data_IF_219592647387
#
_entry.id   IF_219592647387
#
_cell.length_a   1.000
_cell.length_b   1.000
_cell.length_c   1.000
_cell.angle_alpha   90.00
_cell.angle_beta   90.00
_cell.angle_gamma   90.00
#
_symmetry.space_group_name_H-M   'P 1'
#
loop_
_entity.id
_entity.type
_entity.pdbx_description
1 polymer ?
#
# COMPACT_ATOMS: atom_id res chain seq x y z
N UNK A 1 39.61 -0.57 67.75
CA UNK A 1 38.47 -1.21 68.54
C UNK A 1 37.28 -0.60 67.43
N UNK A 2 36.01 -0.96 67.89
CA UNK A 2 35.09 -0.67 67.00
C UNK A 2 34.59 -0.51 65.66
N UNK A 3 33.77 -1.24 65.03
CA UNK A 3 33.08 -2.04 63.93
C UNK A 3 32.56 -1.16 62.67
N UNK A 4 32.47 -2.00 61.65
CA UNK A 4 32.43 -1.18 60.33
C UNK A 4 31.48 -2.56 59.63
N UNK A 5 30.54 -2.56 59.95
CA UNK A 5 29.46 -2.65 58.64
C UNK A 5 29.46 -2.88 57.34
N UNK A 6 30.11 -3.63 56.66
CA UNK A 6 29.76 -3.91 55.10
C UNK A 6 28.16 -4.15 54.89
N UNK A 7 27.41 -3.00 54.54
CA UNK A 7 26.44 -3.45 53.75
C UNK A 7 26.43 -3.84 52.23
N UNK A 8 26.61 -4.69 51.81
CA UNK A 8 26.49 -4.96 50.32
C UNK A 8 24.88 -4.96 49.64
N UNK A 9 24.54 -4.36 49.23
CA UNK A 9 23.49 -4.44 48.01
C UNK A 9 23.41 -5.59 47.01
N UNK A 10 22.26 -6.12 47.76
CA UNK A 10 22.26 -7.21 46.50
C UNK A 10 22.16 -7.17 45.46
N UNK A 11 23.25 -7.64 44.47
CA UNK A 11 24.01 -7.04 42.51
C UNK A 11 22.68 -7.93 42.07
N UNK A 12 21.45 -8.74 42.53
CA UNK A 12 20.63 -9.43 41.90
C UNK A 12 19.52 -8.97 41.26
N UNK A 13 19.13 -8.02 42.32
CA UNK A 13 17.69 -7.02 41.69
C UNK A 13 18.02 -6.25 40.07
N UNK A 14 18.98 -5.86 40.26
CA UNK A 14 19.96 -5.03 39.05
C UNK A 14 19.38 -5.32 37.88
N UNK A 15 19.44 -6.90 37.30
CA UNK A 15 19.16 -7.90 35.80
C UNK A 15 18.58 -7.76 35.43
N UNK A 16 17.49 -7.80 36.34
CA UNK A 16 15.89 -7.86 35.64
C UNK A 16 15.24 -7.00 34.73
N UNK A 17 15.69 -5.28 35.38
CA UNK A 17 15.29 -4.40 34.77
C UNK A 17 15.70 -3.79 33.56
N UNK A 18 16.59 -4.38 32.63
CA UNK A 18 17.82 -4.10 31.73
C UNK A 18 17.31 -4.46 30.52
N UNK A 19 16.41 -5.52 30.83
CA UNK A 19 16.09 -6.27 29.39
C UNK A 19 14.60 -5.46 28.65
N UNK A 20 13.89 -4.70 29.80
CA UNK A 20 12.52 -4.65 29.48
C UNK A 20 12.52 -2.76 28.58
N UNK A 21 14.06 -2.44 28.30
CA UNK A 21 13.84 -1.16 27.90
C UNK A 21 14.47 -1.23 26.48
N UNK A 22 14.41 -1.87 25.61
CA UNK A 22 15.06 -2.68 24.17
C UNK A 22 13.44 -2.49 22.86
N UNK A 23 12.36 -2.11 23.50
CA UNK A 23 11.36 -2.50 22.97
C UNK A 23 10.93 -0.76 22.25
N UNK A 24 11.42 -0.17 22.66
CA UNK A 24 11.25 1.14 22.01
C UNK A 24 11.34 1.21 20.37
N UNK A 25 11.12 0.70 19.41
CA UNK A 25 10.63 0.27 18.08
C UNK A 25 10.91 1.87 17.92
N UNK A 26 11.88 1.78 16.72
CA UNK A 26 12.17 3.04 15.87
C UNK A 26 10.59 3.12 15.41
N UNK A 27 9.67 3.46 15.47
CA UNK A 27 8.33 4.01 14.94
C UNK A 27 9.49 5.37 13.78
N UNK A 28 10.23 5.36 12.89
CA UNK A 28 10.36 6.21 11.79
C UNK A 28 8.90 6.55 11.89
N UNK A 29 8.57 8.07 11.26
CA UNK A 29 7.44 8.58 10.91
C UNK A 29 7.09 7.99 9.02
N UNK A 30 6.49 7.02 8.71
CA UNK A 30 6.58 6.61 7.30
C UNK A 30 6.98 7.81 6.14
N UNK A 31 7.84 7.35 5.20
CA UNK A 31 7.63 8.67 4.64
C UNK A 31 6.45 9.06 3.46
N UNK A 32 6.09 9.80 2.63
CA UNK A 32 4.83 10.37 1.85
C UNK A 32 5.08 8.96 1.21
N UNK A 33 5.85 8.59 0.76
CA UNK A 33 6.21 7.78 -0.46
C UNK A 33 6.20 6.28 -0.35
N UNK A 34 6.06 5.99 0.96
CA UNK A 34 5.99 4.67 1.72
C UNK A 34 4.56 4.83 1.79
N UNK A 35 4.18 5.64 2.35
CA UNK A 35 2.56 5.75 2.18
C UNK A 35 1.78 5.44 1.07
N UNK A 36 1.95 6.13 0.02
CA UNK A 36 1.35 6.02 -1.11
C UNK A 36 1.93 4.55 -2.23
N UNK A 37 3.05 3.63 -1.46
CA UNK A 37 3.12 2.50 -1.89
C UNK A 37 2.41 1.39 -0.95
N UNK A 38 2.34 1.55 0.22
CA UNK A 38 1.77 0.85 1.21
C UNK A 38 0.47 0.60 0.87
N UNK A 39 -0.32 2.28 0.66
CA UNK A 39 -2.18 1.99 0.20
C UNK A 39 -2.27 1.19 -1.06
N UNK A 40 -1.41 1.30 -2.17
CA UNK A 40 -1.76 0.65 -3.23
C UNK A 40 -1.17 -0.63 -2.80
N UNK A 41 -0.59 -1.21 -2.38
CA UNK A 41 -0.55 -2.73 -1.77
C UNK A 41 -2.06 -2.97 -0.91
N UNK A 42 -1.78 -2.42 -0.23
CA UNK A 42 -3.19 -2.73 0.13
C UNK A 42 -4.43 -2.54 -0.57
N UNK A 43 -4.91 -1.89 -1.46
CA UNK A 43 -5.50 -1.81 -2.55
C UNK A 43 -5.29 -3.31 -3.71
N UNK A 44 -4.23 -3.72 -3.75
CA UNK A 44 -3.85 -5.10 -4.21
C UNK A 44 -4.40 -5.90 -3.78
N UNK A 45 -4.07 -5.86 -2.57
CA UNK A 45 -4.60 -7.17 -1.31
C UNK A 45 -6.52 -7.17 -1.44
N UNK A 46 -6.87 -6.19 -1.41
CA UNK A 46 -8.38 -6.10 -1.18
C UNK A 46 -8.89 -6.43 -2.59
N UNK A 47 -8.35 -6.34 -3.58
CA UNK A 47 -9.22 -6.53 -4.67
C UNK A 47 -8.91 -8.56 -4.77
N UNK A 48 -7.82 -8.62 -4.79
CA UNK A 48 -7.74 -10.06 -4.60
C UNK A 48 -8.42 -10.72 -3.70
N UNK A 49 -8.76 -10.02 -2.78
CA UNK A 49 -9.78 -10.69 -1.11
C UNK A 49 -11.30 -10.05 -1.81
N UNK A 50 -11.35 -9.14 -2.80
CA UNK A 50 -12.56 -9.01 -3.59
C UNK A 50 -13.30 -8.33 -2.32
N UNK A 51 -12.66 -7.47 -1.69
CA UNK A 51 -13.16 -6.63 -0.29
C UNK A 51 -13.50 -5.33 -1.35
N UNK A 52 -14.37 -5.17 -2.08
CA UNK A 52 -14.94 -4.13 -2.16
C UNK A 52 -15.01 -2.78 -1.40
N UNK A 53 -15.55 -3.21 -0.07
CA UNK A 53 -15.89 -1.95 1.04
C UNK A 53 -14.46 -1.07 0.83
N UNK A 54 -13.16 -1.87 0.93
CA UNK A 54 -11.93 -1.34 1.44
C UNK A 54 -11.51 -0.30 0.16
N UNK A 55 -11.48 -1.10 -1.14
CA UNK A 55 -11.34 -0.41 -2.61
C UNK A 55 -12.11 0.59 -2.15
N UNK A 56 -13.59 0.94 -2.00
CA UNK A 56 -13.87 1.85 -2.18
C UNK A 56 -13.42 2.88 -0.84
N UNK A 57 -13.39 2.58 0.07
CA UNK A 57 -12.84 3.52 1.20
C UNK A 57 -11.64 4.38 0.60
N UNK A 58 -11.06 3.92 -0.42
CA UNK A 58 -9.62 4.50 -1.26
C UNK A 58 -10.27 5.41 -2.19
N UNK A 59 -10.79 5.33 -2.63
CA UNK A 59 -11.46 6.52 -3.77
C UNK A 59 -12.09 7.78 -3.18
N UNK A 60 -11.61 9.12 -3.52
CA UNK A 60 -11.64 10.02 -2.97
C UNK A 60 -13.27 10.33 -3.62
N UNK A 61 -14.30 11.34 -2.20
CA UNK A 61 -15.35 11.62 -2.20
C UNK A 61 -16.17 12.69 -3.57
N UNK A 62 -15.00 13.49 -4.18
CA UNK A 62 -14.86 14.19 -5.31
C UNK A 62 -14.21 13.64 -7.10
N UNK A 63 -14.43 12.19 -7.04
CA UNK A 63 -13.52 11.73 -7.62
C UNK A 63 -14.15 11.81 -8.89
N UNK A 64 -13.50 12.42 -9.83
CA UNK A 64 -13.70 11.96 -11.54
C UNK A 64 -12.80 11.84 -12.41
N UNK A 65 -12.64 11.65 -13.45
CA UNK A 65 -11.68 11.35 -14.53
C UNK A 65 -12.25 11.75 -15.76
N UNK A 66 -10.79 11.39 -16.99
CA UNK A 66 -11.03 11.70 -18.09
C UNK A 66 -11.79 10.58 -18.93
N UNK A 67 -12.18 9.86 -18.65
CA UNK A 67 -13.23 8.77 -19.24
C UNK A 67 -14.74 9.04 -18.50
N UNK A 68 -15.04 10.50 -17.93
CA UNK A 68 -16.12 10.90 -17.49
C UNK A 68 -16.88 9.71 -16.33
N UNK A 69 -15.87 8.48 -15.47
CA UNK A 69 -15.95 8.12 -13.90
C UNK A 69 -16.34 9.23 -13.28
N UNK A 70 -17.33 9.45 -12.36
CA UNK A 70 -17.83 9.64 -11.29
C UNK A 70 -17.17 8.47 -10.31
N UNK A 71 -17.41 8.65 -8.61
CA UNK A 71 -17.10 7.91 -7.92
C UNK A 71 -17.91 7.12 -8.12
N UNK A 72 -19.39 7.12 -8.32
CA UNK A 72 -20.47 6.08 -8.04
C UNK A 72 -19.59 4.99 -9.03
N UNK A 73 -19.78 5.65 -10.49
CA UNK A 73 -19.41 4.92 -11.34
C UNK A 73 -18.36 3.87 -11.77
N UNK A 74 -17.71 4.86 -10.74
CA UNK A 74 -16.31 3.78 -10.58
C UNK A 74 -16.09 2.69 -9.75
N UNK A 75 -17.22 2.66 -8.61
CA UNK A 75 -17.73 1.91 -7.63
C UNK A 75 -18.21 0.83 -7.87
N UNK A 76 -19.29 0.98 -9.36
CA UNK A 76 -19.82 -0.30 -9.77
C UNK A 76 -18.96 -0.89 -11.08
N UNK A 77 -18.12 0.13 -11.64
CA UNK A 77 -17.05 -1.06 -12.17
C UNK A 77 -16.61 -1.76 -11.30
N UNK A 78 -15.87 -1.26 -10.29
CA UNK A 78 -14.62 -2.46 -9.58
C UNK A 78 -15.85 -3.59 -8.55
N UNK A 79 -17.08 -3.15 -8.77
CA UNK A 79 -17.83 -4.29 -8.51
C UNK A 79 -18.25 -5.10 -9.45
N UNK A 80 -18.36 -4.37 -10.83
CA UNK A 80 -18.83 -5.93 -11.89
C UNK A 80 -17.01 -6.49 -12.16
N UNK A 81 -15.67 -5.96 -12.04
CA UNK A 81 -14.42 -6.60 -11.81
C UNK A 81 -14.88 -7.63 -11.35
N UNK A 82 -14.62 -7.32 -9.77
CA UNK A 82 -14.45 -8.31 -8.58
C UNK A 82 -15.76 -9.14 -8.81
N UNK A 83 -16.93 -9.32 -9.28
CA UNK A 83 -17.78 -10.01 -9.63
C UNK A 83 -17.27 -11.41 -10.71
N UNK A 84 -16.81 -10.70 -11.38
CA UNK A 84 -17.08 -11.69 -13.11
C UNK A 84 -15.33 -12.51 -12.26
N UNK A 85 -14.64 -11.89 -11.74
CA UNK A 85 -13.18 -12.68 -12.15
C UNK A 85 -13.31 -13.91 -10.68
N UNK A 86 -13.19 -14.95 -10.92
CA UNK A 86 -13.54 -16.15 -9.36
C UNK A 86 -11.80 -16.68 -9.10
N UNK A 87 -10.91 -16.18 -9.69
CA UNK A 87 -9.80 -16.09 -9.50
C UNK A 87 -9.19 -15.23 -9.91
N UNK A 88 -9.16 -14.11 -9.16
CA UNK A 88 -8.07 -12.30 -9.28
C UNK A 88 -6.43 -12.57 -8.97
N UNK A 89 -5.95 -12.39 -9.53
CA UNK A 89 -4.16 -12.08 -8.56
C UNK A 89 -3.74 -11.07 -9.67
N UNK A 90 -2.93 -10.18 -8.99
CA UNK A 90 -2.90 -9.19 -8.95
C UNK A 90 -0.91 -8.71 -8.76
N UNK A 91 -0.49 -8.72 -9.75
CA UNK A 91 1.03 -7.96 -9.74
C UNK A 91 1.11 -6.53 -10.06
N UNK A 92 1.61 -6.19 -9.25
CA UNK A 92 1.74 -4.30 -9.17
C UNK A 92 2.96 -4.21 -8.63
N UNK A 93 3.59 -3.13 -9.71
CA UNK A 93 4.63 -2.52 -9.61
C UNK A 93 4.61 -0.93 -9.44
N UNK A 94 4.44 -0.08 -8.54
CA UNK A 94 4.85 1.39 -8.50
C UNK A 94 5.89 1.99 -9.44
N UNK A 95 5.90 2.04 -10.41
CA UNK A 95 7.05 2.99 -11.12
C UNK A 95 8.01 4.35 -11.06
N UNK A 96 6.87 4.98 -10.27
CA UNK A 96 6.83 6.39 -9.80
C UNK A 96 5.69 6.92 -9.03
N UNK A 97 6.74 7.94 -8.07
CA UNK A 97 5.45 8.79 -7.22
C UNK A 97 6.42 9.97 -7.34
N UNK A 98 5.41 11.01 -7.25
CA UNK A 98 5.93 12.72 -7.31
C UNK A 98 4.74 13.49 -6.29
N UNK A 99 5.53 13.80 -5.78
CA UNK A 99 4.57 15.12 -5.05
C UNK A 99 4.85 16.39 -5.33
N UNK A 100 3.58 17.13 -6.15
CA UNK A 100 3.59 18.21 -6.38
C UNK A 100 3.13 19.45 -5.56
N UNK A 101 2.71 18.88 -4.18
CA UNK A 101 2.36 19.68 -3.44
C UNK A 101 2.32 18.01 -2.06
N UNK A 102 2.42 18.96 -0.76
CA UNK A 102 2.49 17.95 0.53
C UNK A 102 1.72 16.79 0.57
N UNK A 103 0.07 17.37 0.19
CA UNK A 103 -0.98 17.03 0.24
C UNK A 103 -1.64 15.81 -1.35
N UNK A 104 -0.83 16.06 -1.77
CA UNK A 104 -0.98 15.49 -3.38
C UNK A 104 0.19 14.75 -3.74
N UNK A 105 -0.09 13.58 -4.65
CA UNK A 105 0.75 12.61 -5.25
C UNK A 105 0.30 12.27 -6.67
N UNK A 106 1.11 12.02 -7.35
CA UNK A 106 1.01 11.36 -9.03
C UNK A 106 1.82 10.27 -8.78
N UNK A 107 1.08 8.96 -8.82
CA UNK A 107 1.82 7.80 -8.81
C UNK A 107 1.28 6.69 -10.32
N UNK A 108 2.40 6.84 -10.83
CA UNK A 108 2.52 5.56 -11.92
C UNK A 108 2.60 4.04 -11.67
N UNK A 109 1.08 3.10 -11.92
CA UNK A 109 2.13 1.82 -11.53
C UNK A 109 1.64 1.07 -12.37
N UNK A 110 2.03 -0.10 -12.45
CA UNK A 110 2.17 -1.26 -13.34
C UNK A 110 1.41 -2.55 -12.91
N UNK A 111 0.16 -2.99 -13.56
CA UNK A 111 -0.77 -3.79 -12.77
C UNK A 111 -1.12 -5.21 -13.78
N UNK A 112 -0.49 -6.08 -13.35
CA UNK A 112 -0.77 -7.79 -14.05
C UNK A 112 -1.74 -8.04 -13.45
N UNK A 113 -3.12 -8.35 -14.40
CA UNK A 113 -4.05 -9.56 -13.53
C UNK A 113 -3.97 -10.63 -14.45
N UNK A 114 -3.92 -11.67 -13.45
CA UNK A 114 -4.39 -13.04 -14.32
C UNK A 114 -5.16 -14.24 -13.19
N UNK A 115 -5.04 -15.11 -13.98
CA UNK A 115 -6.04 -16.04 -13.01
C UNK A 115 -5.59 -17.20 -12.29
N UNK A 116 -3.84 -16.46 -12.25
CA UNK A 116 -3.02 -17.55 -10.75
C UNK A 116 -1.75 -16.82 -10.71
N UNK A 117 -1.41 -17.06 -9.29
CA UNK A 117 -0.47 -15.97 -8.63
C UNK A 117 1.01 -15.90 -9.65
N UNK A 118 1.63 -14.90 -9.32
CA UNK A 118 2.17 -13.71 -10.10
C UNK A 118 3.71 -13.34 -9.13
N UNK A 119 4.29 -14.01 -9.11
CA UNK A 119 5.83 -14.07 -8.07
C UNK A 119 6.60 -12.89 -8.12
N UNK A 120 6.59 -12.65 -9.52
CA UNK A 120 7.73 -11.66 -10.00
C UNK A 120 7.31 -11.11 -11.73
N UNK A 121 7.89 -10.60 -12.13
CA UNK A 121 7.77 -9.56 -13.30
C UNK A 121 8.40 -10.82 -14.64
N UNK A 122 9.52 -11.96 -14.33
CA UNK A 122 9.98 -12.65 -14.97
C UNK A 122 8.58 -13.66 -15.46
N UNK A 123 8.16 -14.05 -14.04
CA UNK A 123 6.93 -14.98 -14.86
C UNK A 123 5.43 -14.59 -15.66
N UNK A 124 5.13 -13.28 -15.79
CA UNK A 124 4.52 -12.64 -16.69
C UNK A 124 4.78 -12.86 -18.28
N UNK A 125 6.39 -13.21 -18.48
CA UNK A 125 6.61 -13.37 -20.06
C UNK A 125 6.24 -15.07 -20.49
N UNK A 126 5.52 -15.87 -19.29
CA UNK A 126 4.92 -17.03 -19.66
C UNK A 126 3.46 -17.31 -19.32
N UNK A 127 2.73 -16.26 -19.10
CA UNK A 127 1.38 -15.84 -18.38
C UNK A 127 0.61 -15.43 -19.10
N UNK A 128 -0.67 -15.68 -19.31
CA UNK A 128 -1.77 -14.78 -19.71
C UNK A 128 -1.95 -13.85 -18.92
N UNK A 129 -1.62 -12.95 -19.33
CA UNK A 129 -2.07 -11.67 -18.00
C UNK A 129 -3.06 -10.39 -18.84
N UNK A 130 -3.80 -10.12 -18.25
CA UNK A 130 -4.42 -8.24 -18.95
C UNK A 130 -3.31 -7.46 -18.44
N UNK A 131 -2.41 -6.79 -18.79
CA UNK A 131 -1.20 -6.25 -18.12
C UNK A 131 -2.20 -4.37 -18.55
N UNK A 132 -1.78 -3.70 -17.27
CA UNK A 132 -2.35 -2.38 -17.38
C UNK A 132 -1.48 -1.23 -16.79
N UNK A 133 -1.26 0.03 -17.32
CA UNK A 133 -0.58 1.26 -16.87
C UNK A 133 -1.76 1.71 -16.11
N UNK A 134 -1.51 2.74 -14.97
CA UNK A 134 -2.33 3.50 -14.57
C UNK A 134 -1.50 4.41 -13.74
N UNK A 135 -1.78 6.05 -14.21
CA UNK A 135 -1.94 6.98 -13.83
C UNK A 135 -2.75 7.43 -12.86
N UNK A 136 -2.39 7.56 -11.35
CA UNK A 136 -3.19 7.98 -10.59
C UNK A 136 -2.77 9.35 -9.91
N UNK A 137 -3.77 10.11 -9.33
CA UNK A 137 -4.03 11.18 -9.29
C UNK A 137 -4.71 10.97 -7.70
N UNK A 138 -3.75 11.35 -6.14
CA UNK A 138 -4.08 10.97 -4.92
C UNK A 138 -3.87 11.95 -4.44
N UNK A 139 -5.04 12.49 -3.66
CA UNK A 139 -5.17 13.65 -2.35
C UNK A 139 -5.27 12.95 -1.36
N UNK A 140 -4.30 13.80 0.06
CA UNK A 140 -4.23 13.27 1.57
C UNK A 140 -6.01 14.03 2.17
N UNK A 141 -6.47 13.46 3.02
CA UNK A 141 -7.34 13.62 3.89
C UNK A 141 -6.76 13.15 5.20
N UNK A 142 -6.35 14.24 6.24
CA UNK A 142 -6.06 14.79 7.61
C UNK A 142 -4.63 13.51 7.44
N UNK A 143 -4.42 12.79 8.53
CA UNK A 143 -3.63 11.59 8.65
C UNK A 143 -3.62 10.43 8.33
N UNK A 144 -2.41 10.11 7.44
CA UNK A 144 -2.51 8.80 6.83
C UNK A 144 -3.39 8.35 5.87
N UNK A 145 -4.41 9.15 5.55
CA UNK A 145 -5.92 8.99 4.24
C UNK A 145 -5.44 8.86 3.49
N UNK A 146 -4.56 8.66 2.44
CA UNK A 146 -4.81 8.82 1.06
C UNK A 146 -5.54 8.25 -0.07
N UNK A 147 -6.40 9.05 -1.07
CA UNK A 147 -7.46 8.17 -1.89
C UNK A 147 -7.21 8.68 -3.23
N UNK A 148 -7.39 8.20 -4.31
CA UNK A 148 -7.76 8.11 -5.43
C UNK A 148 -8.61 9.54 -5.67
N UNK A 149 -8.03 10.56 -6.24
CA UNK A 149 -9.16 11.61 -7.30
C UNK A 149 -9.56 11.59 -8.61
N UNK A 150 -8.23 11.28 -9.17
CA UNK A 150 -8.51 10.62 -10.32
C UNK A 150 -7.63 9.39 -10.99
N UNK A 151 -7.94 8.87 -11.84
CA UNK A 151 -7.51 7.61 -12.45
C UNK A 151 -7.41 7.53 -13.78
N UNK A 152 -6.17 7.24 -14.52
CA UNK A 152 -6.40 7.20 -15.95
C UNK A 152 -5.60 5.42 -16.17
N UNK A 153 -6.08 5.17 -17.55
CA UNK A 153 -5.44 3.55 -17.50
C UNK A 153 -5.35 2.97 -19.28
N UNK A 154 -4.31 2.79 -19.26
CA UNK A 154 -4.29 2.05 -20.81
C UNK A 154 -3.34 0.64 -20.83
N UNK A 155 -3.25 -0.23 -21.72
CA UNK A 155 -2.26 -1.35 -22.03
C UNK A 155 -1.16 -1.08 -21.18
N UNK A 156 -0.55 -1.53 -20.85
CA UNK A 156 0.88 -1.86 -20.29
C UNK A 156 1.62 -2.58 -21.48
N UNK A 157 3.17 -2.36 -21.34
CA UNK A 157 4.06 -3.59 -21.82
C UNK A 157 4.38 -4.29 -20.99
N UNK A 158 5.21 -5.63 -21.26
CA UNK A 158 6.35 -6.21 -20.40
C UNK A 158 7.27 -5.12 -19.87
N UNK A 159 7.89 -4.35 -20.47
CA UNK A 159 8.85 -3.68 -19.61
C UNK A 159 8.32 -2.71 -18.92
N UNK A 160 7.07 -2.62 -18.63
CA UNK A 160 6.63 -1.22 -17.67
C UNK A 160 6.81 -2.03 -15.96
N UNK A 161 6.98 -3.16 -16.28
CA UNK A 161 7.83 -4.34 -14.67
C UNK A 161 8.59 -4.23 -14.31
N UNK A 162 9.84 -3.57 -15.27
CA UNK A 162 11.18 -3.88 -15.21
C UNK A 162 11.68 -2.96 -14.27
#
# INVERSE_FOLDING_TARGET
MKGRTSNRPNLSFWWWLTVALALVGCSRPSSPETEIRDMIAKAVAAAEERNVRDLRGMIADDYADRRGLDRKSLENLLRLQVLRQQSLHLFARVRRVEFPEPDRALASVAAAMAGRPVHDAGALVNLNADLYRFELELVRYGRDDWRVRQADWEPARLDDFW
#
